data_IF_022506502718
#
_entry.id   IF_022506502718
#
_cell.length_a   1.000
_cell.length_b   1.000
_cell.length_c   1.000
_cell.angle_alpha   90.00
_cell.angle_beta   90.00
_cell.angle_gamma   90.00
#
_symmetry.space_group_name_H-M   'P 1'
#
loop_
_entity.id
_entity.type
_entity.pdbx_description
1 polymer ?
#
# COMPACT_ATOMS: atom_id res chain seq x y z
N UNK A 1 -3.80 37.87 36.52
CA UNK A 1 -4.76 37.09 35.61
C UNK A 1 -4.35 37.05 33.82
N UNK A 2 -2.92 36.46 33.62
CA UNK A 2 -3.09 36.05 32.12
C UNK A 2 -2.77 34.58 31.85
N UNK A 3 -3.12 33.80 30.60
CA UNK A 3 -3.07 32.44 30.74
C UNK A 3 -2.03 31.74 30.20
N UNK A 4 -1.89 30.97 30.77
CA UNK A 4 -1.08 29.46 30.61
C UNK A 4 -1.02 28.76 28.61
N UNK A 5 -0.37 29.17 27.64
CA UNK A 5 -0.18 28.60 26.47
C UNK A 5 -0.06 27.24 26.26
N UNK A 6 -1.01 26.17 26.12
CA UNK A 6 -1.13 25.16 25.85
C UNK A 6 -0.10 24.57 24.96
N UNK A 7 0.78 23.54 25.25
CA UNK A 7 2.02 23.38 24.72
C UNK A 7 0.87 21.78 24.33
N UNK A 8 -0.11 21.64 23.54
CA UNK A 8 -0.58 20.35 23.10
C UNK A 8 -0.96 20.36 21.62
N UNK A 9 -0.66 20.31 20.82
CA UNK A 9 -1.11 20.72 19.36
C UNK A 9 -0.32 20.36 17.99
N UNK A 10 0.47 19.94 18.09
CA UNK A 10 0.97 19.79 16.79
C UNK A 10 2.04 18.15 16.70
N UNK A 11 1.30 17.43 17.93
CA UNK A 11 1.62 15.39 17.77
C UNK A 11 0.73 15.22 17.66
N UNK A 12 -0.65 15.75 18.50
CA UNK A 12 -2.24 14.99 18.21
C UNK A 12 -2.39 15.44 17.06
N UNK A 13 -2.13 16.37 15.95
CA UNK A 13 -2.63 17.11 14.90
C UNK A 13 -1.89 16.06 13.85
N UNK A 14 -0.76 15.22 14.06
CA UNK A 14 0.33 14.52 13.51
C UNK A 14 -0.62 13.89 12.81
N UNK A 15 -0.32 13.06 14.44
CA UNK A 15 -1.99 11.45 14.71
C UNK A 15 -2.25 11.21 13.70
N UNK A 16 -3.66 12.34 14.12
CA UNK A 16 -5.01 12.12 14.03
C UNK A 16 -5.01 12.48 12.15
N UNK A 17 -4.16 13.56 11.51
CA UNK A 17 -4.22 13.54 10.11
C UNK A 17 -3.27 12.08 9.29
N UNK A 18 -2.06 11.51 10.29
CA UNK A 18 -1.52 9.99 9.67
C UNK A 18 -2.70 9.47 9.86
N UNK A 19 -3.45 9.11 10.51
CA UNK A 19 -4.82 8.00 10.52
C UNK A 19 -5.66 8.09 9.78
N UNK A 20 -5.61 9.47 9.95
CA UNK A 20 -7.18 10.22 8.44
C UNK A 20 -6.91 9.66 7.04
N UNK A 21 -5.47 9.51 6.89
CA UNK A 21 -4.45 9.38 5.48
C UNK A 21 -4.50 7.98 5.48
N UNK A 22 -4.23 6.95 6.12
CA UNK A 22 -4.33 5.76 6.30
C UNK A 22 -5.95 4.91 5.98
N UNK A 23 -6.62 5.21 6.77
CA UNK A 23 -7.90 4.99 6.57
C UNK A 23 -8.96 5.51 5.05
N UNK A 24 -8.32 6.76 4.60
CA UNK A 24 -8.62 6.82 3.06
C UNK A 24 -8.02 5.80 1.91
N UNK A 25 -6.74 5.61 2.48
CA UNK A 25 -5.63 4.84 1.38
C UNK A 25 -6.55 2.83 1.79
N UNK A 26 -6.63 2.50 2.71
CA UNK A 26 -7.21 1.30 2.89
C UNK A 26 -8.80 0.78 2.90
N UNK A 27 -9.10 2.11 2.32
CA UNK A 27 -10.70 1.69 2.29
C UNK A 27 -11.53 1.05 1.23
N UNK A 28 -12.16 0.44 1.28
CA UNK A 28 -12.87 -0.42 -0.26
C UNK A 28 -13.65 0.58 -0.86
N UNK A 29 -13.61 0.81 -2.12
CA UNK A 29 -14.28 1.58 -3.32
C UNK A 29 -15.41 1.03 -3.90
N UNK A 30 -16.47 1.75 -4.04
CA UNK A 30 -18.05 0.97 -4.79
C UNK A 30 -16.87 0.55 -6.46
N UNK A 31 -18.14 0.03 -6.92
CA UNK A 31 -17.74 -0.42 -8.51
C UNK A 31 -17.00 0.28 -9.63
N UNK A 32 -18.20 2.08 -9.56
CA UNK A 32 -17.54 2.85 -10.22
C UNK A 32 -16.24 2.89 -10.28
N UNK A 33 -15.53 2.80 -9.04
CA UNK A 33 -14.20 3.51 -8.59
C UNK A 33 -13.36 2.17 -8.10
N UNK A 34 -13.69 0.67 -9.17
CA UNK A 34 -12.81 -0.11 -8.37
C UNK A 34 -11.97 -0.52 -9.73
N UNK A 35 -11.08 -1.37 -9.28
CA UNK A 35 -10.40 -1.15 -10.72
C UNK A 35 -10.79 -2.58 -11.00
N UNK A 36 -10.55 -2.24 -12.68
CA UNK A 36 -11.21 -3.51 -13.05
C UNK A 36 -9.88 -4.45 -14.68
N UNK A 37 -9.57 -5.76 -14.16
CA UNK A 37 -8.63 -5.95 -14.75
C UNK A 37 -9.05 -6.67 -16.64
N UNK A 38 -8.20 -6.26 -17.67
CA UNK A 38 -7.99 -6.31 -18.95
C UNK A 38 -6.75 -7.10 -19.25
N UNK A 39 -6.63 -7.93 -20.29
CA UNK A 39 -5.89 -8.78 -20.91
C UNK A 39 -5.38 -7.94 -22.06
N UNK A 40 -6.50 -6.69 -22.67
CA UNK A 40 -5.85 -6.04 -24.18
C UNK A 40 -7.02 -4.93 -23.85
N UNK A 41 -7.23 -3.67 -24.72
CA UNK A 41 -8.21 -2.98 -25.28
C UNK A 41 -9.39 -3.38 -25.72
N UNK A 42 -10.44 -3.42 -25.04
CA UNK A 42 -11.60 -4.35 -25.10
C UNK A 42 -11.95 -5.96 -24.71
N UNK A 43 -10.83 -6.04 -23.87
CA UNK A 43 -10.83 -7.41 -23.50
C UNK A 43 -10.69 -7.81 -21.70
N UNK A 44 -12.16 -7.42 -21.70
CA UNK A 44 -11.91 -7.31 -19.79
C UNK A 44 -11.91 -9.20 -19.58
N UNK A 45 -11.21 -9.06 -18.04
CA UNK A 45 -10.86 -10.84 -18.04
C UNK A 45 -12.59 -10.41 -16.64
N UNK A 46 -13.25 -9.93 -16.31
CA UNK A 46 -14.22 -10.42 -15.79
C UNK A 46 -13.72 -10.30 -14.11
N UNK A 47 -12.43 -10.04 -13.81
CA UNK A 47 -12.07 -9.52 -12.77
C UNK A 47 -12.04 -8.22 -12.00
N UNK A 48 -11.68 -7.89 -10.75
CA UNK A 48 -11.96 -6.47 -10.57
C UNK A 48 -11.45 -6.43 -8.62
N UNK A 49 -11.00 -5.41 -8.78
CA UNK A 49 -10.56 -5.06 -6.71
C UNK A 49 -11.45 -3.85 -6.53
N UNK A 50 -11.77 -3.84 -5.77
CA UNK A 50 -12.70 -2.44 -4.59
C UNK A 50 -11.26 -2.15 -3.64
N UNK A 51 -10.24 -2.70 -3.57
CA UNK A 51 -9.59 -2.10 -2.30
C UNK A 51 -8.03 -2.67 -2.66
N UNK A 52 -7.32 -2.06 -1.56
CA UNK A 52 -5.45 -2.37 -1.66
C UNK A 52 -5.47 -3.78 -1.75
N UNK A 53 -6.48 -4.69 -0.62
CA UNK A 53 -6.53 -5.92 0.11
C UNK A 53 -6.78 -6.97 -1.27
N UNK A 54 -7.51 -6.37 -1.98
CA UNK A 54 -8.38 -7.49 -3.15
C UNK A 54 -7.04 -7.10 -4.40
N UNK A 55 -6.76 -5.71 -4.14
CA UNK A 55 -5.79 -5.48 -5.13
C UNK A 55 -4.49 -6.54 -4.90
N UNK A 56 -4.04 -7.01 -4.21
CA UNK A 56 -3.03 -7.84 -3.86
C UNK A 56 -3.26 -9.09 -3.74
N UNK A 57 -4.45 -9.68 -3.75
CA UNK A 57 -4.50 -11.12 -4.06
C UNK A 57 -5.10 -11.08 -5.44
N UNK A 58 -5.46 -10.19 -6.32
CA UNK A 58 -5.97 -10.39 -7.36
C UNK A 58 -4.06 -10.56 -8.29
N UNK A 59 -3.55 -9.84 -7.55
CA UNK A 59 -1.98 -9.98 -8.23
C UNK A 59 -1.49 -11.01 -8.50
N UNK A 60 -1.33 -11.80 -7.25
CA UNK A 60 -1.43 -12.83 -7.54
C UNK A 60 -1.70 -14.12 -8.55
N UNK A 61 -2.78 -14.09 -9.14
CA UNK A 61 -3.51 -15.24 -9.36
C UNK A 61 -3.76 -14.45 -10.99
N UNK A 62 -3.93 -13.33 -10.93
CA UNK A 62 -4.50 -12.71 -12.35
C UNK A 62 -3.54 -13.38 -13.68
N UNK A 63 -3.70 -13.49 -15.33
CA UNK A 63 -3.02 -13.87 -16.12
C UNK A 63 -2.00 -12.83 -16.19
N UNK A 64 -0.61 -12.95 -16.45
CA UNK A 64 0.50 -12.39 -16.80
C UNK A 64 0.66 -11.26 -17.95
N UNK A 65 -0.58 -11.50 -18.56
CA UNK A 65 -0.84 -10.60 -19.76
C UNK A 65 -1.59 -9.80 -19.37
N UNK A 66 -2.50 -9.55 -18.69
CA UNK A 66 -3.42 -8.79 -17.54
C UNK A 66 -2.33 -7.75 -17.00
N UNK A 67 -1.54 -8.37 -16.06
CA UNK A 67 -0.90 -7.50 -15.37
C UNK A 67 0.62 -6.81 -16.28
N UNK A 68 0.66 -7.15 -17.08
CA UNK A 68 1.62 -6.53 -18.26
C UNK A 68 0.73 -5.35 -18.64
N UNK A 69 0.36 -5.65 -19.37
CA UNK A 69 -0.98 -4.29 -20.12
C UNK A 69 -1.23 -3.22 -19.43
N UNK A 70 -1.78 -3.74 -17.94
CA UNK A 70 -1.94 -2.38 -17.05
C UNK A 70 -0.68 -1.93 -16.22
N UNK A 71 0.77 -2.45 -16.35
CA UNK A 71 1.85 -1.79 -15.82
C UNK A 71 2.31 -1.22 -16.85
N UNK A 72 2.76 -1.75 -18.21
CA UNK A 72 2.86 -0.56 -19.27
C UNK A 72 1.84 0.37 -19.42
N UNK A 73 0.74 0.47 -19.29
CA UNK A 73 -0.22 1.64 -19.62
C UNK A 73 -0.25 2.58 -18.69
N UNK A 74 0.43 2.39 -17.34
CA UNK A 74 0.78 3.05 -15.90
C UNK A 74 -0.66 2.52 -15.41
N UNK A 75 -1.87 2.05 -15.39
CA UNK A 75 -2.80 1.62 -14.83
C UNK A 75 -3.02 1.46 -13.55
N UNK A 76 -1.82 0.72 -13.07
CA UNK A 76 -2.05 0.94 -11.33
C UNK A 76 -1.93 2.16 -10.25
N UNK A 77 -0.65 2.68 -10.72
CA UNK A 77 -0.43 3.52 -10.51
C UNK A 77 -1.67 4.99 -10.35
N UNK A 78 -1.99 4.83 -11.64
CA UNK A 78 -3.01 6.02 -11.90
C UNK A 78 -4.15 5.34 -10.66
N UNK A 79 -4.67 4.66 -10.53
CA UNK A 79 -5.70 4.33 -9.84
C UNK A 79 -5.68 4.31 -7.94
N UNK A 80 -4.55 3.66 -7.91
CA UNK A 80 -4.05 3.94 -6.72
C UNK A 80 -3.81 5.45 -6.25
N UNK A 81 -2.87 6.05 -6.95
CA UNK A 81 -3.05 7.46 -6.46
C UNK A 81 -4.48 8.13 -6.30
N UNK A 82 -5.15 8.33 -7.79
CA UNK A 82 -6.38 9.17 -7.91
C UNK A 82 -7.54 8.16 -7.31
N UNK A 83 -7.56 7.17 -6.98
CA UNK A 83 -8.70 6.76 -5.97
C UNK A 83 -8.39 6.66 -5.11
N UNK A 84 -7.33 5.90 -4.51
CA UNK A 84 -7.20 5.27 -3.38
C UNK A 84 -6.16 6.59 -2.14
N UNK A 85 -5.57 7.71 -2.95
CA UNK A 85 -5.01 8.37 -2.61
C UNK A 85 -3.27 8.12 -1.88
N UNK A 86 -2.85 6.84 -2.60
CA UNK A 86 -1.48 6.89 -2.12
C UNK A 86 -0.40 6.99 -3.32
N UNK A 87 0.00 7.90 -3.08
CA UNK A 87 1.50 8.61 -4.11
C UNK A 87 2.35 7.57 -3.58
N UNK A 88 2.78 7.63 -2.54
CA UNK A 88 3.85 6.87 -2.23
C UNK A 88 3.84 5.20 -2.81
N UNK A 89 2.83 4.15 -2.78
CA UNK A 89 2.36 3.02 -3.76
C UNK A 89 2.58 3.29 -5.22
N UNK A 90 2.68 4.27 -5.53
CA UNK A 90 2.23 4.50 -6.76
C UNK A 90 3.77 5.25 -7.45
N UNK A 91 4.50 5.86 -6.69
CA UNK A 91 5.57 5.90 -7.12
C UNK A 91 6.48 4.99 -7.03
N UNK A 92 6.51 3.85 -6.04
CA UNK A 92 7.31 2.69 -6.21
C UNK A 92 6.92 1.84 -6.96
N UNK A 93 5.30 1.38 -7.67
CA UNK A 93 5.45 0.92 -8.85
C UNK A 93 5.42 1.30 -9.66
N UNK A 94 5.68 2.85 -10.26
CA UNK A 94 6.32 3.32 -11.48
C UNK A 94 7.88 3.22 -11.47
N UNK A 95 8.42 2.78 -10.80
CA UNK A 95 9.96 1.81 -10.82
C UNK A 95 10.22 0.55 -10.63
N UNK A 96 9.09 -0.26 -11.55
CA UNK A 96 8.87 -1.84 -11.39
C UNK A 96 9.82 -2.10 -12.51
N UNK A 97 11.01 -2.66 -12.77
CA UNK A 97 11.34 -3.55 -13.72
C UNK A 97 10.48 -4.60 -14.72
N UNK A 98 10.63 -4.00 -15.82
CA UNK A 98 9.76 -4.96 -17.00
C UNK A 98 10.36 -5.94 -17.06
N UNK A 99 11.63 -6.34 -16.76
CA UNK A 99 13.07 -7.33 -17.94
C UNK A 99 12.18 -8.58 -17.70
N UNK A 100 11.29 -9.19 -16.45
CA UNK A 100 10.89 -10.64 -16.74
C UNK A 100 9.50 -10.34 -16.18
N UNK A 101 8.36 -10.92 -16.91
CA UNK A 101 6.87 -10.62 -16.52
C UNK A 101 6.94 -11.31 -14.74
N UNK A 102 7.12 -12.42 -14.84
CA UNK A 102 7.04 -13.17 -13.92
C UNK A 102 8.04 -12.59 -12.22
N UNK A 103 8.94 -12.09 -12.83
CA UNK A 103 9.75 -11.47 -12.05
C UNK A 103 8.92 -10.14 -11.38
N UNK A 104 8.59 -9.33 -12.66
CA UNK A 104 7.64 -7.83 -12.02
C UNK A 104 6.33 -8.38 -11.76
N UNK A 105 5.72 -9.59 -11.72
CA UNK A 105 4.34 -10.05 -10.69
C UNK A 105 5.13 -9.92 -9.27
N UNK A 106 6.38 -10.49 -9.09
CA UNK A 106 6.30 -11.04 -7.32
C UNK A 106 7.02 -9.65 -6.90
N UNK A 107 7.69 -8.42 -7.76
CA UNK A 107 8.27 -7.79 -7.46
C UNK A 107 6.82 -6.26 -6.79
N UNK A 108 5.59 -6.24 -7.91
CA UNK A 108 4.54 -5.73 -7.73
C UNK A 108 3.73 -6.30 -6.45
N UNK A 109 3.67 -7.39 -6.13
CA UNK A 109 3.20 -8.12 -5.07
C UNK A 109 3.71 -7.81 -3.49
N UNK A 110 5.28 -7.63 -3.76
CA UNK A 110 6.19 -7.59 -2.62
C UNK A 110 5.47 -5.97 -2.21
N UNK A 111 5.92 -5.10 -3.13
CA UNK A 111 5.37 -3.69 -2.88
C UNK A 111 4.23 -3.11 -2.82
N UNK A 112 2.89 -3.73 -2.72
CA UNK A 112 1.85 -3.79 -2.84
C UNK A 112 1.80 -3.91 -1.36
N UNK A 113 2.02 -5.72 -0.65
CA UNK A 113 2.21 -6.52 0.89
C UNK A 113 3.15 -5.33 1.35
N UNK A 114 3.81 -4.82 1.26
CA UNK A 114 4.71 -4.29 2.09
C UNK A 114 3.99 -2.62 2.53
N UNK A 115 3.10 -2.41 1.32
CA UNK A 115 2.94 -1.10 1.75
C UNK A 115 1.37 -1.00 2.88
N UNK A 116 0.67 -2.59 2.51
CA UNK A 116 -0.38 -2.34 3.28
C UNK A 116 0.00 -2.70 4.65
N UNK A 117 1.52 -3.53 5.19
CA UNK A 117 1.60 -3.75 6.07
C UNK A 117 2.08 -2.14 6.62
N UNK A 118 2.94 -1.38 5.72
CA UNK A 118 3.11 -0.30 6.21
C UNK A 118 1.89 0.37 6.90
N UNK A 119 0.87 0.41 6.42
CA UNK A 119 -0.08 1.21 6.52
C UNK A 119 -0.39 0.81 7.77
N UNK A 120 -0.98 -0.64 8.15
CA UNK A 120 -1.06 -0.91 9.42
C UNK A 120 -0.20 -1.35 10.44
N UNK A 121 0.66 -0.63 10.17
CA UNK A 121 1.47 -0.88 11.50
C UNK A 121 1.95 0.28 12.22
N UNK A 122 1.88 1.29 11.58
CA UNK A 122 1.81 2.64 11.92
C UNK A 122 1.10 3.50 12.73
N UNK A 123 0.23 2.92 13.84
CA UNK A 123 0.16 3.38 14.82
C UNK A 123 1.45 3.34 15.91
N UNK A 124 2.35 2.05 15.80
CA UNK A 124 3.00 1.57 17.04
C UNK A 124 4.69 1.69 16.95
N UNK A 125 5.52 1.69 15.46
CA UNK A 125 6.59 1.89 15.44
C UNK A 125 7.46 2.62 15.71
N UNK A 126 7.27 4.49 16.26
CA UNK A 126 7.72 4.99 17.17
C UNK A 126 8.09 4.89 18.69
N UNK A 127 7.67 3.40 18.81
CA UNK A 127 8.29 3.40 20.87
C UNK A 127 9.46 1.93 20.42
N UNK A 128 10.51 1.91 20.96
CA UNK A 128 11.43 1.15 21.22
C UNK A 128 11.75 1.00 19.74
N UNK A 129 13.56 0.37 19.95
CA UNK A 129 14.25 -0.04 18.94
C UNK A 129 14.68 -1.20 19.98
N UNK A 130 14.23 -2.79 19.50
CA UNK A 130 14.60 -4.07 20.18
C UNK A 130 16.01 -4.17 20.66
N UNK A 131 16.04 -3.60 21.84
CA UNK A 131 17.26 -3.84 23.00
C UNK A 131 17.53 -5.22 22.39
N UNK A 132 18.55 -6.02 21.80
CA UNK A 132 18.76 -7.68 21.70
C UNK A 132 19.37 -8.10 23.03
N UNK A 133 17.66 -8.35 24.04
CA UNK A 133 18.37 -9.07 25.42
C UNK A 133 19.24 -10.45 24.84
N UNK A 134 20.02 -10.09 25.41
CA UNK A 134 21.24 -11.36 25.68
C UNK A 134 20.80 -12.03 26.58
N UNK A 135 20.50 -13.37 26.15
CA UNK A 135 19.93 -14.41 26.94
C UNK A 135 21.31 -14.71 27.69
N UNK A 136 21.02 -15.42 29.41
CA UNK A 136 22.35 -15.33 30.06
C UNK A 136 22.57 -17.00 30.01
N UNK A 137 23.65 -17.23 29.69
CA UNK A 137 24.07 -18.68 29.17
C UNK A 137 24.07 -19.46 30.96
N UNK A 138 23.15 -20.34 30.91
CA UNK A 138 23.57 -21.48 32.11
C UNK A 138 24.79 -21.20 32.82
N UNK A 139 24.33 -21.45 34.09
CA UNK A 139 25.61 -21.80 35.16
C UNK A 139 25.78 -23.29 35.37
N UNK A 140 27.83 -23.44 34.96
CA UNK A 140 28.54 -24.27 35.34
C UNK A 140 28.89 -23.95 37.04
#
# INVERSE_FOLDING_TARGET
MHPKVGKVKKTEITKKKIAVDTTKILRTVNDNEAFYFYEALGKPTGEKANSLAEFAEKVKTAKLESLMFHIQRKDFQNWIEKTLGDKELASRIAKLPLTNKQKARTQLQSIVEKRITELNTEPSMLLIPPTYIAHPVPLA
#
